data_IF_513562338214
#
_entry.id   IF_513562338214
#
_cell.length_a   1.000
_cell.length_b   1.000
_cell.length_c   1.000
_cell.angle_alpha   90.00
_cell.angle_beta   90.00
_cell.angle_gamma   90.00
#
_symmetry.space_group_name_H-M   'P 1'
#
loop_
_entity.id
_entity.type
_entity.pdbx_description
1 polymer ?
#
# COMPACT_ATOMS: atom_id res chain seq x y z
N UNK A 1 0.92 11.20 18.92
CA UNK A 1 0.33 11.98 17.32
C UNK A 1 0.72 13.48 17.29
N UNK A 2 0.31 14.27 18.56
CA UNK A 2 1.21 15.87 18.70
C UNK A 2 2.41 16.25 17.76
N UNK A 3 3.21 15.21 18.73
CA UNK A 3 5.04 14.97 18.16
C UNK A 3 4.94 14.62 16.42
N UNK A 4 4.49 13.45 16.12
CA UNK A 4 4.25 13.25 14.61
C UNK A 4 3.96 14.75 14.00
N UNK A 5 2.46 15.21 14.50
CA UNK A 5 2.39 16.53 13.94
C UNK A 5 3.25 17.55 13.86
N UNK A 6 4.12 18.08 15.16
CA UNK A 6 5.09 18.86 15.09
C UNK A 6 6.25 18.61 14.05
N UNK A 7 6.53 16.84 13.77
CA UNK A 7 7.28 16.45 12.91
C UNK A 7 7.17 17.20 11.21
N UNK A 8 6.25 16.80 11.24
CA UNK A 8 5.33 17.40 9.66
C UNK A 8 4.88 19.24 9.03
N UNK A 9 5.10 19.26 10.55
CA UNK A 9 4.89 21.09 10.95
C UNK A 9 6.29 21.64 10.17
N UNK A 10 7.25 20.76 11.22
CA UNK A 10 8.88 21.64 10.76
C UNK A 10 9.36 21.12 9.72
N UNK A 11 9.46 19.63 9.05
CA UNK A 11 9.75 19.18 7.92
C UNK A 11 8.53 19.21 6.83
N UNK A 12 8.15 20.92 6.67
CA UNK A 12 7.29 21.30 5.32
C UNK A 12 7.38 20.39 4.39
N UNK A 13 8.55 19.61 3.87
CA UNK A 13 8.75 19.10 2.58
C UNK A 13 7.72 17.62 2.99
N UNK A 14 7.48 16.96 3.92
CA UNK A 14 6.57 16.19 4.00
C UNK A 14 5.33 15.59 3.63
N UNK A 15 4.45 17.22 3.79
CA UNK A 15 3.52 17.56 3.46
C UNK A 15 3.03 17.17 1.99
N UNK A 16 4.14 17.93 1.08
CA UNK A 16 3.82 17.98 -0.33
C UNK A 16 4.66 16.38 -0.57
N UNK A 17 5.75 15.70 -0.56
CA UNK A 17 6.48 14.76 -0.78
C UNK A 17 5.71 13.97 -1.44
N UNK A 18 4.12 13.18 -0.58
CA UNK A 18 3.49 12.05 -1.39
C UNK A 18 3.15 12.25 -2.56
N UNK A 19 3.64 13.40 -3.31
CA UNK A 19 2.29 13.80 -4.68
C UNK A 19 3.35 13.36 -5.46
N UNK A 20 5.12 13.61 -5.12
CA UNK A 20 6.28 12.98 -6.19
C UNK A 20 5.99 11.46 -6.97
N UNK A 21 6.53 10.90 -5.36
CA UNK A 21 6.21 9.16 -5.63
C UNK A 21 4.80 8.47 -6.55
N UNK A 22 3.88 9.12 -6.07
CA UNK A 22 2.57 9.21 -6.74
C UNK A 22 2.27 9.61 -7.88
N UNK A 23 2.62 11.34 -8.46
CA UNK A 23 3.35 11.61 -9.92
C UNK A 23 3.94 10.32 -10.72
N UNK A 24 5.39 9.76 -10.12
CA UNK A 24 6.25 8.64 -11.11
C UNK A 24 4.88 7.59 -11.01
N UNK A 25 4.76 6.72 -9.93
CA UNK A 25 4.00 5.62 -10.10
C UNK A 25 2.96 5.73 -11.18
N UNK A 26 1.85 7.28 -11.14
CA UNK A 26 1.29 8.05 -12.30
C UNK A 26 1.68 7.20 -13.98
N UNK A 27 2.87 7.87 -14.03
CA UNK A 27 3.67 8.04 -15.16
C UNK A 27 3.97 6.56 -15.45
N UNK A 28 4.74 5.74 -14.64
CA UNK A 28 4.78 4.28 -14.69
C UNK A 28 3.34 3.15 -15.23
N UNK A 29 2.08 3.85 -14.40
CA UNK A 29 0.78 2.92 -14.52
C UNK A 29 0.59 3.63 -16.06
N UNK A 30 0.76 4.66 -16.91
CA UNK A 30 0.71 5.08 -18.08
C UNK A 30 1.31 4.35 -19.56
N UNK A 31 2.55 3.88 -18.82
CA UNK A 31 3.82 3.23 -19.62
C UNK A 31 3.15 1.62 -19.62
N UNK A 32 2.93 1.01 -18.52
CA UNK A 32 2.46 -0.18 -17.77
C UNK A 32 1.00 -0.62 -19.02
N UNK A 33 0.21 0.31 -18.73
CA UNK A 33 -0.83 -0.01 -19.57
C UNK A 33 -0.97 0.15 -21.12
N UNK A 34 -0.22 0.96 -21.54
CA UNK A 34 -0.42 0.72 -22.92
C UNK A 34 1.05 -0.73 -23.33
N UNK A 35 1.53 -0.77 -22.62
CA UNK A 35 2.55 -1.85 -22.87
C UNK A 35 1.40 -3.61 -22.26
N UNK A 36 0.88 -3.44 -21.75
CA UNK A 36 -0.39 -4.18 -21.42
C UNK A 36 -1.59 -4.14 -22.70
N UNK A 37 -1.92 -3.27 -23.32
CA UNK A 37 -2.80 -3.64 -24.48
C UNK A 37 -1.93 -3.84 -25.73
N UNK A 38 -0.82 -3.71 -25.80
CA UNK A 38 -0.07 -4.08 -27.02
C UNK A 38 0.31 -6.04 -26.51
N UNK A 39 0.60 -5.96 -25.21
CA UNK A 39 0.58 -7.75 -24.78
C UNK A 39 -0.84 -8.39 -25.22
N UNK A 40 -1.72 -8.12 -24.65
CA UNK A 40 -3.22 -8.66 -24.85
C UNK A 40 -4.03 -8.43 -25.65
N UNK A 41 -3.29 -7.86 -26.95
CA UNK A 41 -3.79 -7.45 -28.03
C UNK A 41 -2.95 -8.86 -29.08
N UNK A 42 -1.86 -9.07 -28.66
CA UNK A 42 -0.99 -9.69 -29.36
C UNK A 42 -1.69 -11.52 -29.70
N UNK A 43 -2.34 -12.00 -28.91
CA UNK A 43 -3.23 -13.38 -28.88
C UNK A 43 -3.33 -13.47 -30.56
N UNK A 44 -3.48 -14.71 -30.88
CA UNK A 44 -4.06 -14.95 -32.02
C UNK A 44 -5.35 -15.77 -31.96
N UNK A 45 -6.20 -14.60 -32.81
CA UNK A 45 -7.45 -14.82 -33.61
C UNK A 45 -7.43 -16.15 -34.25
N UNK A 46 -8.29 -17.30 -33.27
CA UNK A 46 -8.77 -18.37 -34.22
C UNK A 46 -10.00 -18.25 -34.06
N UNK A 47 -10.57 -18.57 -35.06
CA UNK A 47 -12.03 -18.92 -35.38
C UNK A 47 -12.12 -20.64 -34.49
N UNK A 48 -13.29 -20.45 -33.95
CA UNK A 48 -14.10 -21.17 -33.22
C UNK A 48 -14.05 -22.79 -34.23
N UNK A 49 -14.27 -23.69 -33.75
CA UNK A 49 -14.60 -25.02 -34.66
C UNK A 49 -16.17 -24.71 -34.46
N UNK A 50 -16.80 -25.23 -35.50
CA UNK A 50 -18.10 -25.02 -35.77
C UNK A 50 -18.65 -26.74 -35.40
N UNK A 51 -19.31 -27.23 -33.99
CA UNK A 51 -20.06 -28.59 -34.17
C UNK A 51 -21.33 -28.56 -35.48
N UNK A 52 -21.45 -29.28 -36.06
CA UNK A 52 -22.27 -29.14 -37.56
C UNK A 52 -23.52 -28.61 -37.33
N UNK A 53 -23.74 -28.00 -36.52
CA UNK A 53 -25.23 -27.62 -36.41
C UNK A 53 -25.58 -25.73 -36.30
N UNK A 54 -24.41 -24.89 -36.22
CA UNK A 54 -24.51 -24.06 -36.01
C UNK A 54 -24.58 -22.64 -37.50
N UNK A 55 -26.00 -22.00 -37.10
CA UNK A 55 -26.30 -21.01 -38.10
C UNK A 55 -26.68 -19.71 -37.51
N UNK A 56 -26.13 -18.59 -38.10
CA UNK A 56 -26.38 -17.15 -37.82
C UNK A 56 -27.36 -16.62 -38.42
N UNK A 57 -27.87 -15.52 -37.86
CA UNK A 57 -28.41 -14.68 -39.27
C UNK A 57 -27.97 -13.57 -39.41
N UNK A 58 -27.40 -13.35 -40.88
CA UNK A 58 -27.12 -12.13 -40.99
C UNK A 58 -27.53 -11.06 -41.72
N UNK A 59 -27.76 -10.27 -40.85
CA UNK A 59 -28.75 -8.89 -40.69
C UNK A 59 -27.93 -7.95 -42.14
N UNK A 60 -26.72 -8.29 -42.50
CA UNK A 60 -26.50 -7.10 -43.78
C UNK A 60 -26.57 -7.85 -45.24
N UNK A 61 -26.33 -9.23 -44.87
CA UNK A 61 -26.40 -10.03 -46.11
C UNK A 61 -28.43 -10.76 -46.12
N UNK A 62 -29.15 -10.08 -45.18
CA UNK A 62 -30.26 -10.52 -44.93
C UNK A 62 -30.88 -12.24 -45.17
N UNK A 63 -29.49 -12.91 -45.20
CA UNK A 63 -29.50 -14.51 -45.29
C UNK A 63 -28.78 -15.43 -43.99
N UNK A 64 -29.55 -16.73 -43.88
CA UNK A 64 -28.86 -17.31 -42.70
C UNK A 64 -27.67 -18.25 -43.65
N UNK A 65 -26.04 -17.52 -41.97
CA UNK A 65 -24.57 -18.03 -42.65
C UNK A 65 -24.69 -18.98 -41.65
N UNK A 66 -24.01 -20.25 -42.17
CA UNK A 66 -23.95 -21.43 -41.10
C UNK A 66 -22.41 -21.84 -41.01
N UNK A 67 -21.95 -20.68 -42.60
CA UNK A 67 -20.06 -21.10 -42.44
C UNK A 67 -19.42 -20.55 -41.40
N UNK A 68 -19.90 -19.55 -40.62
CA UNK A 68 -19.28 -18.77 -39.76
C UNK A 68 -19.39 -18.02 -38.42
N UNK A 69 -20.39 -19.21 -37.80
CA UNK A 69 -21.84 -18.29 -36.62
C UNK A 69 -20.64 -18.96 -35.47
N UNK A 70 -19.92 -19.43 -35.06
CA UNK A 70 -19.19 -19.69 -33.92
C UNK A 70 -18.63 -18.75 -33.33
N UNK A 71 -18.34 -17.21 -34.04
CA UNK A 71 -17.38 -16.56 -33.31
C UNK A 71 -16.01 -16.70 -33.28
N UNK A 72 -15.19 -16.06 -32.71
CA UNK A 72 -13.86 -15.73 -32.58
C UNK A 72 -13.38 -16.27 -31.22
N UNK A 73 -12.11 -16.98 -30.88
CA UNK A 73 -11.35 -17.37 -29.92
C UNK A 73 -10.05 -16.57 -29.99
N UNK A 74 -9.19 -16.07 -29.12
CA UNK A 74 -8.47 -15.84 -28.89
C UNK A 74 -7.06 -16.54 -28.13
N UNK A 75 -6.77 -17.25 -28.77
CA UNK A 75 -5.75 -18.17 -28.47
C UNK A 75 -4.20 -17.66 -27.85
N UNK A 76 -3.94 -17.56 -26.60
CA UNK A 76 -2.91 -17.18 -26.20
C UNK A 76 -1.58 -18.97 -26.51
N UNK A 77 -0.45 -17.84 -26.58
CA UNK A 77 0.53 -19.04 -27.10
C UNK A 77 1.13 -19.37 -25.44
N UNK A 78 1.84 -20.55 -24.78
CA UNK A 78 2.22 -20.62 -23.69
C UNK A 78 3.59 -19.27 -23.57
N UNK A 79 4.12 -18.88 -24.46
CA UNK A 79 5.11 -17.25 -24.18
C UNK A 79 4.66 -16.38 -23.98
N UNK A 80 3.35 -15.70 -24.41
CA UNK A 80 2.13 -14.95 -24.43
C UNK A 80 1.57 -15.30 -22.94
N UNK A 81 1.19 -16.15 -22.75
CA UNK A 81 0.57 -16.40 -21.27
C UNK A 81 1.83 -16.12 -19.95
N UNK A 82 2.90 -16.61 -20.72
CA UNK A 82 4.09 -16.44 -19.35
C UNK A 82 4.29 -14.59 -19.07
N UNK A 83 4.39 -14.13 -20.47
CA UNK A 83 4.92 -12.99 -20.78
C UNK A 83 3.16 -11.61 -19.79
N UNK A 84 2.43 -12.12 -19.91
CA UNK A 84 1.67 -11.78 -19.29
C UNK A 84 1.41 -12.11 -17.42
N UNK A 85 1.18 -13.02 -17.68
CA UNK A 85 1.61 -13.63 -15.61
C UNK A 85 3.28 -12.45 -15.04
N UNK A 86 4.06 -12.47 -15.81
CA UNK A 86 5.52 -11.49 -15.78
C UNK A 86 4.72 -9.88 -15.37
N UNK A 87 4.38 -9.64 -16.59
CA UNK A 87 3.75 -8.44 -16.72
C UNK A 87 2.86 -7.79 -15.91
N UNK A 88 2.04 -8.82 -15.26
CA UNK A 88 0.56 -7.94 -14.20
C UNK A 88 2.19 -8.58 -12.81
N UNK A 89 2.94 -9.57 -12.46
CA UNK A 89 3.29 -9.62 -11.48
C UNK A 89 4.60 -8.39 -11.45
N UNK A 90 5.23 -7.69 -12.19
CA UNK A 90 6.20 -6.66 -12.73
C UNK A 90 5.21 -5.35 -12.23
N UNK A 91 3.95 -5.52 -12.63
CA UNK A 91 3.27 -4.24 -12.23
C UNK A 91 3.12 -4.46 -10.05
N UNK A 92 2.95 -5.34 -9.86
CA UNK A 92 2.69 -5.48 -8.75
C UNK A 92 3.79 -5.03 -7.73
N UNK A 93 4.95 -5.69 -8.52
CA UNK A 93 6.08 -5.57 -7.71
C UNK A 93 6.86 -4.01 -8.02
N UNK A 94 6.93 -3.40 -8.74
CA UNK A 94 7.21 -2.06 -9.01
C UNK A 94 6.43 -1.20 -8.06
N UNK A 95 5.15 -1.44 -7.92
CA UNK A 95 4.27 -0.53 -7.17
C UNK A 95 4.57 -0.68 -5.60
N UNK A 96 4.87 -2.12 -5.05
CA UNK A 96 5.24 -2.16 -3.92
C UNK A 96 6.70 -1.78 -3.93
N UNK A 97 7.79 -1.87 -4.54
CA UNK A 97 9.49 -1.31 -4.34
C UNK A 97 8.76 0.67 -4.77
N UNK A 98 7.81 1.08 -5.35
CA UNK A 98 7.75 2.89 -5.28
C UNK A 98 6.90 3.17 -3.70
N UNK A 99 6.55 2.33 -3.39
CA UNK A 99 5.70 2.06 -1.88
C UNK A 99 7.04 2.01 -0.58
N UNK A 100 7.79 1.40 -0.90
CA UNK A 100 8.43 0.89 -0.05
C UNK A 100 9.83 1.43 0.06
N UNK A 101 9.84 2.53 -1.11
CA UNK A 101 11.23 3.27 -1.60
C UNK A 101 10.52 5.04 -0.72
N UNK A 102 9.23 4.99 -0.91
CA UNK A 102 8.95 6.52 -0.80
C UNK A 102 8.43 6.39 1.46
N UNK A 103 8.57 5.00 1.60
CA UNK A 103 8.43 4.81 2.74
C UNK A 103 9.29 4.85 3.93
N UNK A 104 10.60 4.17 3.15
CA UNK A 104 12.19 4.59 3.63
C UNK A 104 12.50 5.94 3.47
N UNK A 105 12.02 6.86 1.90
CA UNK A 105 12.69 8.19 2.43
C UNK A 105 11.35 9.28 3.65
N UNK A 106 10.23 9.18 3.68
CA UNK A 106 9.43 9.90 4.97
C UNK A 106 10.53 9.22 6.13
N UNK A 107 10.39 7.66 6.77
CA UNK A 107 10.90 7.46 7.63
C UNK A 107 12.35 8.02 7.65
N UNK A 108 13.60 8.02 6.76
CA UNK A 108 14.78 8.72 6.97
C UNK A 108 14.49 9.91 7.61
N UNK A 109 13.55 10.77 7.02
CA UNK A 109 13.47 12.02 7.24
C UNK A 109 13.43 12.35 8.56
N UNK A 110 12.37 11.37 9.38
CA UNK A 110 11.79 11.57 10.27
C UNK A 110 12.73 10.99 11.56
N UNK A 111 13.53 9.89 11.12
CA UNK A 111 14.41 9.79 12.14
C UNK A 111 15.75 10.52 12.17
N UNK A 112 16.21 11.31 10.91
CA UNK A 112 17.39 12.37 11.25
C UNK A 112 16.60 13.26 11.78
N UNK A 113 14.98 13.74 11.33
CA UNK A 113 14.72 14.81 12.59
C UNK A 113 14.77 14.23 13.94
N UNK A 114 14.44 12.96 14.28
CA UNK A 114 14.70 12.67 15.57
C UNK A 114 15.83 12.71 16.50
N UNK A 115 16.75 12.13 15.55
CA UNK A 115 18.38 11.68 15.92
C UNK A 115 19.04 12.92 16.48
N UNK A 116 18.45 14.63 15.23
CA UNK A 116 18.96 16.04 15.32
C UNK A 116 18.47 16.34 16.93
N UNK A 117 17.61 15.48 17.80
CA UNK A 117 17.20 15.87 19.26
C UNK A 117 16.05 16.96 18.78
N UNK A 118 15.29 17.24 18.03
CA UNK A 118 14.57 18.35 17.23
C UNK A 118 15.26 19.69 17.11
N UNK A 119 16.84 19.52 16.84
CA UNK A 119 17.76 20.89 16.25
C UNK A 119 17.74 20.35 15.14
N UNK A 120 16.99 20.47 14.64
CA UNK A 120 17.16 20.81 12.89
C UNK A 120 17.50 22.25 12.20
N UNK A 121 19.11 22.64 11.71
CA UNK A 121 19.30 24.06 11.82
C UNK A 121 17.66 24.58 10.82
N UNK A 122 17.56 25.87 11.42
CA UNK A 122 15.94 26.30 10.62
C UNK A 122 16.06 26.70 8.88
N UNK A 123 17.63 26.69 8.65
CA UNK A 123 17.66 27.45 7.15
C UNK A 123 17.40 26.21 5.87
N UNK A 124 16.64 25.21 5.93
CA UNK A 124 16.69 23.88 4.81
C UNK A 124 15.29 23.14 5.17
N UNK A 125 13.99 23.16 5.36
CA UNK A 125 13.32 22.39 5.30
C UNK A 125 13.46 21.59 4.29
N UNK A 126 13.95 21.16 3.45
CA UNK A 126 13.55 20.42 2.16
C UNK A 126 15.10 19.31 2.83
N UNK A 127 15.52 19.81 2.68
CA UNK A 127 17.34 19.26 2.90
C UNK A 127 17.12 18.04 3.56
N UNK A 128 16.58 17.68 4.69
CA UNK A 128 15.79 16.35 5.31
C UNK A 128 15.37 15.04 4.67
N UNK A 129 14.57 15.80 3.62
CA UNK A 129 13.92 14.95 2.93
C UNK A 129 14.71 14.61 1.17
N UNK A 130 15.51 15.72 1.01
CA UNK A 130 16.52 15.33 -0.32
C UNK A 130 17.46 14.13 0.24
N UNK A 131 17.99 14.51 1.69
CA UNK A 131 19.20 13.95 2.45
C UNK A 131 18.43 12.51 2.46
N UNK A 132 17.40 12.20 2.66
CA UNK A 132 17.18 10.80 2.95
C UNK A 132 16.57 10.13 1.23
N UNK A 133 16.41 10.53 0.76
CA UNK A 133 16.39 10.01 -0.58
C UNK A 133 17.49 10.14 -1.30
N UNK A 134 18.56 10.77 -1.05
CA UNK A 134 19.85 10.80 -1.62
C UNK A 134 20.97 9.18 -1.09
N UNK A 135 20.04 9.19 0.00
CA UNK A 135 20.70 7.84 1.48
C UNK A 135 20.29 6.84 0.74
N UNK A 136 18.82 6.63 0.63
CA UNK A 136 18.27 5.57 -0.04
C UNK A 136 18.78 4.88 -1.71
N UNK A 137 18.83 6.24 -2.29
CA UNK A 137 19.17 5.88 -4.01
C UNK A 137 20.96 5.33 -3.73
N UNK A 138 21.86 5.84 -3.10
CA UNK A 138 23.16 5.23 -2.78
C UNK A 138 23.58 4.02 -1.98
N UNK A 139 22.64 4.10 -1.05
CA UNK A 139 23.24 2.73 0.10
C UNK A 139 21.96 1.77 0.54
N UNK A 140 20.19 1.95 0.44
CA UNK A 140 19.41 1.39 0.75
C UNK A 140 18.57 0.58 -0.23
N UNK A 141 18.97 1.23 -1.66
CA UNK A 141 17.99 0.74 -2.90
C UNK A 141 17.95 -0.31 -2.87
N UNK A 142 18.81 -1.41 -3.12
CA UNK A 142 19.00 -2.98 -3.50
C UNK A 142 18.43 -3.55 -2.34
N UNK A 143 18.40 -3.27 -0.70
CA UNK A 143 17.93 -3.97 -0.01
C UNK A 143 15.82 -3.18 0.16
N UNK A 144 15.85 -1.84 -0.27
CA UNK A 144 14.52 -1.70 -0.19
C UNK A 144 14.22 -3.21 -1.75
N UNK A 145 14.50 -2.92 -2.67
CA UNK A 145 14.03 -3.90 -4.10
C UNK A 145 13.88 -4.99 -3.85
N UNK A 146 15.25 -5.66 -3.24
CA UNK A 146 14.71 -7.23 -2.39
C UNK A 146 13.65 -7.41 -1.52
N UNK A 147 13.66 -6.40 -0.51
CA UNK A 147 12.14 -6.02 0.17
C UNK A 147 11.11 -6.54 -0.45
N UNK A 148 10.86 -5.42 -1.17
CA UNK A 148 9.56 -5.06 -1.71
C UNK A 148 9.33 -6.31 -2.62
N UNK A 149 10.43 -7.56 -2.91
CA UNK A 149 10.42 -8.39 -4.14
C UNK A 149 9.81 -8.95 -3.55
N UNK A 150 10.44 -10.00 -2.50
CA UNK A 150 9.99 -10.69 -1.07
C UNK A 150 8.79 -10.56 -0.79
N UNK A 151 8.37 -9.61 -0.47
CA UNK A 151 6.55 -9.21 0.03
C UNK A 151 6.04 -9.50 -1.46
N UNK A 152 6.01 -8.73 -1.92
CA UNK A 152 5.55 -8.85 -3.66
C UNK A 152 5.25 -10.56 -3.56
N UNK A 153 6.01 -11.23 -3.85
CA UNK A 153 6.48 -12.68 -3.70
C UNK A 153 5.53 -13.78 -3.13
N UNK A 154 5.18 -13.07 -1.90
CA UNK A 154 4.66 -13.64 -0.56
C UNK A 154 3.02 -13.16 -0.56
N UNK A 155 2.90 -12.02 -0.86
CA UNK A 155 1.58 -11.39 -0.92
C UNK A 155 0.87 -12.61 -2.01
N UNK A 156 1.84 -12.69 -2.86
CA UNK A 156 1.06 -12.94 -4.54
C UNK A 156 0.41 -14.57 -4.31
N UNK A 157 1.48 -15.33 -3.23
CA UNK A 157 0.76 -16.68 -3.16
C UNK A 157 0.21 -16.58 -2.04
N UNK A 158 0.09 -15.90 -1.45
CA UNK A 158 -1.03 -15.41 -0.27
C UNK A 158 -2.38 -15.60 -0.86
N UNK A 159 -2.82 -14.71 -1.87
CA UNK A 159 -3.66 -14.19 -2.85
C UNK A 159 -3.54 -15.34 -3.22
N UNK A 160 -3.33 -16.55 -4.20
CA UNK A 160 -3.27 -17.73 -4.80
C UNK A 160 -3.83 -18.70 -3.72
N UNK A 161 -3.54 -18.75 -2.85
CA UNK A 161 -4.42 -19.96 -2.19
C UNK A 161 -5.42 -19.79 -1.35
N UNK A 162 -5.33 -18.52 -0.72
CA UNK A 162 -6.63 -17.56 -0.46
C UNK A 162 -8.26 -18.11 -1.21
N UNK A 163 -7.53 -17.32 -2.46
CA UNK A 163 -8.86 -18.09 -3.79
C UNK A 163 -8.87 -19.19 -3.53
N UNK A 164 -7.56 -19.91 -4.08
CA UNK A 164 -7.91 -21.81 -3.73
C UNK A 164 -8.98 -21.76 -2.80
N UNK A 165 -8.97 -21.62 -1.76
CA UNK A 165 -9.42 -22.33 -0.29
C UNK A 165 -11.00 -21.51 -0.28
N UNK A 166 -11.08 -20.17 -0.94
CA UNK A 166 -12.61 -20.27 -1.35
C UNK A 166 -13.53 -20.50 -2.34
N UNK A 167 -12.78 -21.35 -3.41
CA UNK A 167 -13.25 -21.95 -4.14
C UNK A 167 -13.48 -23.49 -3.83
N UNK A 168 -12.45 -24.02 -2.97
CA UNK A 168 -12.62 -25.20 -2.16
C UNK A 168 -14.21 -24.99 -1.55
N UNK A 169 -13.73 -24.32 -0.48
CA UNK A 169 -15.01 -24.10 0.54
C UNK A 169 -16.86 -23.67 0.04
N UNK A 170 -16.63 -23.34 -1.57
CA UNK A 170 -17.66 -23.42 -2.04
C UNK A 170 -18.16 -24.79 -2.95
N UNK A 171 -17.47 -25.13 -3.29
CA UNK A 171 -17.64 -26.78 -3.53
C UNK A 171 -18.22 -28.04 -2.52
N UNK A 172 -18.21 -27.50 -1.29
CA UNK A 172 -18.75 -28.84 -0.35
C UNK A 172 -17.38 -29.85 -0.69
N UNK A 173 -16.64 -30.17 -1.24
CA UNK A 173 -15.66 -30.87 -1.11
C UNK A 173 -14.85 -30.68 -0.05
N UNK A 174 -15.39 -31.88 1.08
CA UNK A 174 -14.65 -31.94 2.00
C UNK A 174 -13.06 -33.13 1.11
N UNK A 175 -12.05 -32.80 1.33
CA UNK A 175 -11.11 -33.50 1.25
C UNK A 175 -11.09 -35.03 1.94
N UNK A 176 -11.85 -35.90 1.26
CA UNK A 176 -11.40 -37.44 1.79
C UNK A 176 -10.35 -38.19 1.02
N UNK A 177 -9.29 -37.57 0.20
CA UNK A 177 -8.36 -38.49 -0.04
C UNK A 177 -6.96 -37.94 1.03
N UNK A 178 -6.16 -38.80 0.71
CA UNK A 178 -5.04 -38.66 1.10
C UNK A 178 -4.34 -37.06 0.77
N UNK A 179 -4.46 -36.86 -0.76
CA UNK A 179 -3.90 -35.73 -1.05
C UNK A 179 -3.90 -34.32 -0.36
N UNK A 180 -5.78 -34.50 -0.06
CA UNK A 180 -6.42 -33.07 0.45
C UNK A 180 -5.78 -33.43 1.66
N UNK A 181 -4.85 -34.26 2.76
CA UNK A 181 -4.89 -33.88 3.95
C UNK A 181 -3.28 -33.40 4.34
N UNK A 182 -2.49 -33.87 3.13
CA UNK A 182 -1.06 -33.58 2.54
C UNK A 182 -1.16 -31.80 2.25
N UNK A 183 -2.09 -31.53 1.00
CA UNK A 183 -2.09 -30.20 0.99
C UNK A 183 -2.81 -29.12 2.03
N UNK A 184 -3.55 -30.11 2.79
CA UNK A 184 -4.00 -28.59 4.25
C UNK A 184 -2.90 -28.98 5.07
N UNK A 185 -1.92 -29.86 5.21
CA UNK A 185 -0.83 -29.59 6.40
C UNK A 185 0.16 -28.79 5.80
N UNK A 186 0.99 -29.06 4.57
CA UNK A 186 1.56 -28.06 3.53
C UNK A 186 0.81 -26.47 3.50
N UNK A 187 0.04 -26.90 2.85
CA UNK A 187 -1.06 -24.83 2.97
C UNK A 187 -0.61 -24.93 4.37
N UNK A 188 -0.96 -25.41 5.85
CA UNK A 188 -0.89 -24.74 7.18
C UNK A 188 0.15 -24.07 7.18
N UNK A 189 1.46 -25.02 6.96
CA UNK A 189 2.67 -24.81 6.95
C UNK A 189 3.23 -23.38 6.56
N UNK A 190 2.71 -23.54 4.91
CA UNK A 190 3.56 -22.36 4.24
C UNK A 190 2.92 -21.43 4.62
N UNK A 191 1.14 -20.97 5.57
CA UNK A 191 0.51 -19.81 5.25
C UNK A 191 1.24 -19.21 6.95
N UNK A 192 1.47 -20.13 7.85
CA UNK A 192 2.53 -19.74 8.92
C UNK A 192 3.57 -19.15 8.44
N UNK A 193 4.81 -19.53 7.65
CA UNK A 193 5.62 -18.94 7.25
C UNK A 193 5.64 -17.83 6.75
N UNK A 194 4.34 -17.88 5.75
CA UNK A 194 4.35 -15.97 5.13
C UNK A 194 3.58 -15.49 6.16
N UNK A 195 2.88 -15.72 7.12
CA UNK A 195 2.21 -15.20 7.79
C UNK A 195 3.52 -14.70 8.84
N UNK A 196 4.31 -15.09 9.40
CA UNK A 196 5.74 -14.67 9.76
C UNK A 196 6.39 -13.96 9.25
N UNK A 197 6.51 -14.31 7.80
CA UNK A 197 6.97 -13.21 6.51
C UNK A 197 6.65 -11.86 6.54
N UNK A 198 5.07 -12.10 6.30
CA UNK A 198 4.54 -10.65 6.05
C UNK A 198 4.64 -10.29 7.77
N UNK A 199 4.72 -10.37 8.56
CA UNK A 199 4.61 -10.15 9.78
C UNK A 199 6.24 -9.54 10.25
N UNK A 200 7.10 -10.29 9.67
CA UNK A 200 8.69 -9.32 9.65
C UNK A 200 8.34 -8.45 8.44
N UNK A 201 8.43 -8.72 7.32
CA UNK A 201 8.87 -7.95 6.02
C UNK A 201 7.63 -7.08 5.98
N UNK A 202 6.78 -6.45 7.74
CA UNK A 202 5.89 -5.38 7.87
C UNK A 202 6.82 -3.70 7.03
N UNK A 203 6.20 -2.54 6.72
CA UNK A 203 6.25 -1.51 6.88
C UNK A 203 7.72 -0.96 7.86
N UNK A 204 7.72 -1.67 9.58
CA UNK A 204 8.35 -1.34 9.82
C UNK A 204 10.09 -1.70 9.74
N UNK A 205 10.31 -2.70 8.44
CA UNK A 205 11.59 -2.82 8.23
C UNK A 205 12.21 -2.06 7.49
N UNK A 206 11.24 -1.86 6.58
CA UNK A 206 11.87 -0.38 5.62
C UNK A 206 12.03 0.61 6.81
N UNK A 207 11.13 1.29 7.84
CA UNK A 207 11.93 2.14 9.17
C UNK A 207 12.95 1.86 9.58
N UNK A 208 13.72 0.41 9.99
CA UNK A 208 14.74 0.39 10.35
C UNK A 208 15.74 0.39 9.28
N UNK A 209 15.65 -0.07 8.01
CA UNK A 209 16.59 0.21 6.68
C UNK A 209 16.73 1.82 7.08
N UNK A 210 16.22 2.66 6.80
CA UNK A 210 16.25 4.20 6.84
C UNK A 210 16.75 4.29 7.92
N UNK A 211 17.04 4.04 9.59
CA UNK A 211 16.92 4.30 11.10
C UNK A 211 18.66 3.60 11.37
N UNK A 212 19.13 2.20 10.75
CA UNK A 212 20.11 1.70 10.92
C UNK A 212 20.55 1.76 9.58
N UNK A 213 20.51 1.36 8.33
CA UNK A 213 21.33 1.36 7.30
C UNK A 213 21.04 0.05 6.83
N UNK A 214 20.76 -0.82 7.77
CA UNK A 214 21.13 -2.95 7.62
C UNK A 214 20.36 -3.17 6.61
N UNK A 215 20.85 -4.16 6.08
CA UNK A 215 20.01 -5.01 4.95
C UNK A 215 18.70 -5.16 5.26
N UNK A 216 17.99 -6.00 4.51
CA UNK A 216 16.78 -6.16 4.59
C UNK A 216 16.43 -6.79 5.72
N UNK A 217 16.92 -8.30 5.40
CA UNK A 217 16.70 -9.36 6.44
C UNK A 217 17.27 -9.52 7.68
N UNK A 218 18.13 -7.94 7.99
CA UNK A 218 18.66 -7.73 9.61
C UNK A 218 17.81 -6.81 10.00
N UNK A 219 17.43 -5.82 9.41
CA UNK A 219 16.62 -4.74 9.73
C UNK A 219 15.28 -5.20 9.80
N UNK A 220 14.94 -6.37 9.20
CA UNK A 220 13.10 -6.83 9.51
C UNK A 220 13.53 -7.46 10.70
N UNK A 221 14.59 -8.39 10.95
CA UNK A 221 15.09 -8.88 12.53
C UNK A 221 14.83 -7.66 13.33
N UNK A 222 15.42 -7.15 13.15
CA UNK A 222 15.54 -5.84 14.30
C UNK A 222 14.04 -5.14 14.94
N UNK A 223 13.92 -4.78 13.88
CA UNK A 223 12.27 -4.19 13.63
C UNK A 223 10.82 -5.40 14.52
N UNK A 224 10.99 -6.69 14.18
CA UNK A 224 10.49 -7.57 14.79
C UNK A 224 10.79 -7.65 16.53
N UNK A 225 11.99 -7.82 16.96
CA UNK A 225 12.43 -7.34 18.23
C UNK A 225 11.91 -6.51 18.83
N UNK A 226 12.26 -5.19 18.67
CA UNK A 226 11.97 -3.89 18.71
C UNK A 226 10.12 -3.98 19.28
N UNK A 227 9.74 -4.08 18.15
CA UNK A 227 7.86 -4.61 18.44
C UNK A 227 7.59 -5.62 19.47
N UNK A 228 8.10 -6.80 19.01
CA UNK A 228 8.05 -7.70 20.52
C UNK A 228 8.32 -7.53 21.58
N UNK A 229 9.05 -6.39 22.00
CA UNK A 229 9.89 -6.39 23.37
C UNK A 229 9.15 -5.11 24.11
N UNK A 230 7.94 -4.18 22.86
CA UNK A 230 7.68 -3.36 23.72
C UNK A 230 6.45 -2.87 23.08
N UNK A 231 5.42 -4.29 22.93
CA UNK A 231 4.36 -4.37 22.21
C UNK A 231 2.89 -3.78 23.04
N UNK A 232 3.06 -4.00 24.43
CA UNK A 232 2.10 -3.14 24.82
C UNK A 232 2.34 -1.50 25.29
N UNK A 233 3.40 -0.86 24.84
CA UNK A 233 3.49 0.54 25.05
C UNK A 233 3.03 0.90 23.19
N UNK A 234 3.99 0.12 22.22
CA UNK A 234 3.44 0.32 20.70
C UNK A 234 2.18 -0.25 20.37
N UNK A 235 1.26 -1.07 21.06
CA UNK A 235 0.18 -1.31 20.37
C UNK A 235 -1.13 -0.68 20.85
N UNK A 236 -0.78 0.06 21.88
CA UNK A 236 -1.87 0.98 22.89
C UNK A 236 -1.87 2.47 21.18
N UNK A 237 -0.70 2.75 21.43
CA UNK A 237 -0.26 4.38 21.01
C UNK A 237 -1.16 4.03 19.08
N UNK A 238 -0.25 3.31 18.34
CA UNK A 238 -0.73 2.58 17.12
C UNK A 238 -2.38 2.53 16.95
N UNK A 239 -3.19 1.79 18.07
CA UNK A 239 -4.95 1.70 18.06
C UNK A 239 -5.27 2.90 17.68
N UNK A 240 -4.63 4.07 19.10
CA UNK A 240 -5.23 5.16 19.10
C UNK A 240 -5.40 5.68 18.03
N UNK A 241 -3.61 6.16 17.37
CA UNK A 241 -3.46 6.92 16.35
C UNK A 241 -4.58 6.25 15.29
N UNK A 242 -4.58 4.91 14.78
CA UNK A 242 -5.40 4.38 13.64
C UNK A 242 -6.85 4.50 13.88
N UNK A 243 -7.57 5.05 14.90
CA UNK A 243 -8.57 5.41 15.02
C UNK A 243 -9.03 6.59 14.45
N UNK A 244 -7.60 7.82 14.95
CA UNK A 244 -8.13 9.16 14.90
C UNK A 244 -7.23 9.60 13.33
N UNK A 245 -6.28 8.86 12.45
CA UNK A 245 -6.50 8.80 11.23
C UNK A 245 -7.55 8.68 10.46
N UNK A 246 -8.29 7.25 11.00
CA UNK A 246 -9.03 7.06 9.96
C UNK A 246 -10.51 7.67 10.31
N UNK A 247 -10.71 8.44 11.01
CA UNK A 247 -11.86 9.63 11.48
C UNK A 247 -11.41 10.76 10.46
N UNK A 248 -9.69 11.47 10.37
CA UNK A 248 -9.44 12.54 9.42
C UNK A 248 -9.71 12.19 8.26
N UNK A 249 -9.69 10.93 7.59
CA UNK A 249 -9.85 10.49 6.35
C UNK A 249 -11.11 10.51 5.96
N UNK A 250 -12.20 10.13 7.13
CA UNK A 250 -13.14 9.96 6.77
C UNK A 250 -13.99 11.49 6.89
N UNK A 251 -13.64 12.71 7.83
CA UNK A 251 -14.17 14.03 8.00
C UNK A 251 -13.16 14.48 6.45
N UNK A 252 -11.91 14.35 5.85
CA UNK A 252 -11.15 15.19 4.99
C UNK A 252 -12.72 14.85 3.47
N UNK A 253 -12.94 13.65 3.61
CA UNK A 253 -13.33 13.10 2.33
C UNK A 253 -15.15 13.62 2.09
N UNK A 254 -15.79 13.30 3.61
CA UNK A 254 -16.80 13.81 3.55
C UNK A 254 -17.81 15.39 3.77
N UNK A 255 -16.16 15.63 3.89
CA UNK A 255 -16.22 17.58 3.65
C UNK A 255 -16.37 17.80 2.10
N UNK A 256 -15.48 17.24 1.52
CA UNK A 256 -15.26 17.32 0.44
C UNK A 256 -16.58 16.57 -0.75
N UNK A 257 -17.24 16.29 -0.06
CA UNK A 257 -18.22 15.27 -0.94
C UNK A 257 -19.71 16.41 -0.63
N UNK A 258 -19.54 16.87 0.79
CA UNK A 258 -20.42 18.14 1.22
C UNK A 258 -20.23 19.49 -0.05
N UNK A 259 -19.20 19.96 0.27
CA UNK A 259 -18.65 20.99 -0.49
C UNK A 259 -19.09 20.57 -2.57
N UNK A 260 -19.20 19.83 -2.70
CA UNK A 260 -18.98 18.81 -3.70
C UNK A 260 -21.19 19.25 -4.20
N UNK A 261 -21.63 18.72 -3.25
CA UNK A 261 -23.37 19.10 -3.19
C UNK A 261 -23.58 20.37 -3.32
N UNK A 262 -23.33 21.28 -2.14
CA UNK A 262 -23.83 22.84 -2.35
C UNK A 262 -22.98 23.47 -3.51
N UNK A 263 -21.72 23.20 -3.87
CA UNK A 263 -21.73 24.06 -5.49
C UNK A 263 -22.33 23.30 -6.38
N UNK A 264 -23.04 21.97 -6.21
CA UNK A 264 -23.87 21.61 -7.29
C UNK A 264 -25.17 22.16 -7.04
N UNK A 265 -25.79 22.41 -5.48
CA UNK A 265 -27.33 22.72 -5.06
C UNK A 265 -27.08 24.44 -5.69
N UNK A 266 -26.47 25.06 -6.19
CA UNK A 266 -26.20 26.59 -6.77
C UNK A 266 -27.23 26.73 -8.31
N UNK A 267 -27.48 27.28 -7.94
CA UNK A 267 -28.72 28.15 -9.15
C UNK A 267 -27.91 27.84 -10.77
N UNK A 268 -27.00 28.61 -10.90
CA UNK A 268 -25.82 27.59 -12.01
C UNK A 268 -26.06 25.95 -12.42
N UNK A 269 -26.67 25.41 -11.48
CA UNK A 269 -26.45 23.82 -12.21
C UNK A 269 -27.41 23.17 -11.96
N UNK A 270 -28.51 23.76 -11.26
CA UNK A 270 -29.78 23.69 -10.58
C UNK A 270 -30.76 24.07 -11.26
N UNK A 271 -31.04 24.97 -12.02
CA UNK A 271 -32.05 26.02 -12.72
C UNK A 271 -31.40 26.14 -14.01
N UNK A 272 -30.16 26.28 -14.55
CA UNK A 272 -29.79 27.06 -15.96
C UNK A 272 -29.81 25.73 -16.71
N UNK A 273 -29.11 25.94 -17.68
CA UNK A 273 -29.27 25.61 -19.41
C UNK A 273 -27.99 24.41 -19.04
N UNK A 274 -27.35 24.72 -17.62
CA UNK A 274 -26.37 23.60 -17.79
C UNK A 274 -27.21 22.20 -16.74
N UNK A 275 -28.71 22.19 -16.85
CA UNK A 275 -28.99 21.25 -15.57
C UNK A 275 -28.18 19.90 -15.46
N UNK A 276 -28.03 19.63 -14.34
CA UNK A 276 -27.01 18.27 -14.28
C UNK A 276 -28.66 17.30 -13.61
N UNK A 277 -28.93 16.18 -14.73
CA UNK A 277 -29.84 15.30 -14.23
C UNK A 277 -30.03 14.32 -12.43
N UNK A 278 -28.96 13.92 -12.39
CA UNK A 278 -28.67 13.54 -11.11
C UNK A 278 -27.30 14.34 -10.09
N UNK A 279 -27.21 14.90 -9.22
CA UNK A 279 -25.87 15.44 -8.33
C UNK A 279 -25.09 14.05 -7.37
N UNK A 280 -26.17 12.65 -7.44
CA UNK A 280 -25.59 12.24 -6.61
C UNK A 280 -24.44 11.34 -7.24
N UNK A 281 -24.19 11.03 -8.89
CA UNK A 281 -22.98 10.60 -9.40
C UNK A 281 -21.59 11.55 -9.13
N UNK A 282 -22.10 12.46 -9.34
CA UNK A 282 -20.52 13.60 -9.22
C UNK A 282 -20.32 13.72 -7.91
N UNK A 283 -21.19 13.84 -6.98
CA UNK A 283 -20.69 13.49 -5.26
C UNK A 283 -19.92 12.35 -5.01
N UNK A 284 -21.16 11.00 -4.87
CA UNK A 284 -20.30 10.32 -4.96
C UNK A 284 -18.79 10.27 -5.62
N UNK A 285 -18.14 10.70 -6.86
CA UNK A 285 -17.14 10.52 -7.20
C UNK A 285 -16.35 11.28 -6.85
N UNK A 286 -16.51 12.97 -6.37
CA UNK A 286 -16.02 13.76 -5.51
C UNK A 286 -15.41 13.22 -3.97
N UNK A 287 -16.83 11.99 -3.32
CA UNK A 287 -16.03 11.53 -2.17
C UNK A 287 -15.40 10.66 -2.38
N UNK A 288 -15.21 9.96 -3.32
CA UNK A 288 -14.18 8.24 -3.24
C UNK A 288 -13.04 9.20 -3.83
N UNK A 289 -12.59 10.44 -4.38
CA UNK A 289 -11.65 10.66 -5.09
C UNK A 289 -11.09 11.84 -3.79
N UNK A 290 -12.02 12.09 -2.92
CA UNK A 290 -11.51 12.83 -1.64
C UNK A 290 -10.72 11.98 -0.39
N UNK A 291 -11.71 10.47 -0.56
CA UNK A 291 -11.18 9.47 0.60
C UNK A 291 -9.77 8.95 -0.08
N UNK A 292 -9.58 9.08 -1.17
CA UNK A 292 -8.15 8.27 -2.02
C UNK A 292 -7.09 9.27 -1.34
N UNK A 293 -7.09 10.96 -2.22
CA UNK A 293 -6.58 12.21 -1.83
C UNK A 293 -6.06 11.88 -0.08
N UNK A 294 -6.80 11.98 1.03
CA UNK A 294 -7.00 11.56 2.45
C UNK A 294 -5.84 10.71 2.85
N UNK A 295 -6.42 9.46 2.33
CA UNK A 295 -5.71 8.36 2.45
C UNK A 295 -3.78 8.41 1.83
N UNK A 296 -3.65 9.28 0.89
CA UNK A 296 -2.39 9.23 0.44
C UNK A 296 -1.72 10.01 1.45
N UNK A 297 -2.47 11.47 2.00
CA UNK A 297 -1.55 12.41 2.54
C UNK A 297 -1.69 11.96 4.30
N UNK A 298 -2.64 11.19 4.71
CA UNK A 298 -2.55 10.55 5.51
C UNK A 298 -1.53 9.60 6.82
N UNK A 299 -1.34 8.29 5.05
CA UNK A 299 -0.29 7.70 4.92
C UNK A 299 0.76 8.05 5.74
N UNK A 300 1.42 9.49 5.07
CA UNK A 300 2.73 10.57 5.43
C UNK A 300 2.91 10.41 7.41
N UNK A 301 1.62 10.82 7.90
CA UNK A 301 1.20 10.87 9.06
C UNK A 301 1.45 9.90 9.79
N UNK A 302 0.81 8.48 9.13
CA UNK A 302 1.20 7.36 10.15
C UNK A 302 1.94 6.66 10.03
N UNK A 303 3.15 6.86 8.29
CA UNK A 303 4.56 6.48 9.11
C UNK A 303 5.37 7.18 9.28
N UNK A 304 5.28 8.02 9.38
CA UNK A 304 5.78 9.42 11.04
C UNK A 304 5.88 9.07 12.22
N UNK A 305 4.73 8.35 12.41
CA UNK A 305 4.71 7.99 13.77
C UNK A 305 5.03 6.92 13.95
N UNK A 306 4.90 6.08 12.83
CA UNK A 306 6.03 4.30 13.26
C UNK A 306 7.57 4.77 13.29
N UNK A 307 7.87 5.83 12.40
CA UNK A 307 8.71 6.29 12.26
C UNK A 307 9.89 6.75 13.70
N UNK A 308 9.13 7.66 14.48
CA UNK A 308 9.08 8.45 15.56
C UNK A 308 9.24 7.10 17.13
N UNK A 309 8.41 6.25 17.07
CA UNK A 309 8.19 5.12 17.83
C UNK A 309 9.25 4.09 17.58
N UNK A 310 9.86 3.60 16.51
CA UNK A 310 10.99 3.10 16.16
C UNK A 310 12.19 3.53 16.53
N UNK A 311 12.49 4.93 16.66
CA UNK A 311 13.63 5.73 16.40
C UNK A 311 13.40 6.12 18.23
N UNK A 312 12.81 6.05 18.95
CA UNK A 312 12.36 6.03 20.23
C UNK A 312 12.86 4.37 20.86
N UNK A 313 12.30 3.59 20.24
CA UNK A 313 12.41 2.26 20.71
C UNK A 313 14.33 1.62 20.79
N UNK A 314 14.47 1.98 19.46
CA UNK A 314 15.84 1.81 19.10
C UNK A 314 16.74 3.19 20.04
N UNK A 315 16.80 3.77 20.55
CA UNK A 315 17.47 4.79 20.98
C UNK A 315 17.46 4.83 22.17
N UNK A 316 16.29 4.11 23.20
CA UNK A 316 16.16 3.73 24.59
C UNK A 316 17.00 2.13 24.50
N UNK A 317 16.91 1.34 23.61
CA UNK A 317 17.14 -0.30 23.57
C UNK A 317 18.97 0.45 23.13
N UNK A 318 19.84 1.28 22.67
CA UNK A 318 20.80 1.89 22.69
C UNK A 318 21.46 2.64 24.10
N UNK A 319 20.65 2.91 25.16
CA UNK A 319 20.83 3.77 25.58
C UNK A 319 20.53 3.03 27.41
N UNK A 320 20.49 1.23 27.90
CA UNK A 320 19.95 1.03 29.12
C UNK A 320 18.54 1.31 29.24
N UNK A 321 17.32 1.50 28.23
CA UNK A 321 16.15 1.83 28.49
C UNK A 321 15.71 3.50 28.68
N UNK A 322 16.58 4.50 28.73
CA UNK A 322 16.93 6.21 28.52
C UNK A 322 16.79 6.70 27.14
N UNK A 323 15.82 6.64 26.64
CA UNK A 323 15.82 7.59 25.29
C UNK A 323 16.73 8.99 25.46
N UNK A 324 18.09 9.04 24.60
CA UNK A 324 18.39 10.31 24.67
C UNK A 324 18.20 11.70 24.22
N UNK A 325 17.97 11.06 22.67
CA UNK A 325 17.51 11.92 21.89
C UNK A 325 16.00 12.31 21.42
N UNK A 326 14.98 11.65 22.08
CA UNK A 326 13.28 12.30 22.46
C UNK A 326 13.10 13.44 22.62
N UNK A 327 12.59 13.45 21.86
CA UNK A 327 11.73 15.17 21.81
C UNK A 327 11.33 15.21 23.41
N UNK A 328 11.14 16.88 24.33
CA UNK A 328 10.30 16.35 25.39
C UNK A 328 9.36 16.45 25.36
N UNK A 329 8.39 16.45 24.49
CA UNK A 329 7.03 16.30 24.37
C UNK A 329 6.71 15.13 23.98
N UNK A 330 7.56 13.98 23.56
CA UNK A 330 7.73 12.98 23.67
C UNK A 330 7.72 11.81 24.66
N UNK A 331 8.76 12.89 25.63
CA UNK A 331 9.01 12.16 26.86
C UNK A 331 8.08 12.05 27.71
N UNK A 332 7.12 13.27 27.89
CA UNK A 332 6.24 13.74 28.61
C UNK A 332 4.43 13.16 28.20
N UNK A 333 4.64 12.60 26.59
CA UNK A 333 3.38 12.29 26.20
C UNK A 333 3.72 10.00 26.99
N UNK A 334 4.64 9.72 26.46
CA UNK A 334 4.99 8.39 27.13
C UNK A 334 5.60 7.83 28.27
N UNK A 335 5.66 9.32 29.23
CA UNK A 335 5.80 9.32 30.87
C UNK A 335 4.59 9.35 31.68
N UNK A 336 4.22 10.19 31.42
CA UNK A 336 2.33 9.95 31.87
C UNK A 336 1.56 8.37 31.26
N UNK A 337 1.90 7.91 30.51
CA UNK A 337 1.36 6.60 29.68
C UNK A 337 1.81 5.52 30.83
N UNK A 338 3.08 5.29 31.24
CA UNK A 338 3.45 4.63 31.79
C UNK A 338 2.95 4.95 33.69
N UNK A 339 2.74 5.83 33.88
CA UNK A 339 2.12 6.14 35.12
C UNK A 339 0.82 5.57 35.64
N UNK A 340 0.08 6.05 34.19
CA UNK A 340 -1.44 5.59 33.93
C UNK A 340 -1.52 3.90 33.52
N UNK A 341 -0.70 3.09 33.40
CA UNK A 341 -0.28 1.98 33.20
C UNK A 341 0.13 1.37 34.93
N UNK A 342 0.86 1.75 35.44
CA UNK A 342 1.12 1.16 36.94
C UNK A 342 -0.21 1.66 37.97
N UNK A 343 -0.52 2.64 37.55
CA UNK A 343 -2.30 3.19 38.29
C UNK A 343 -3.20 1.71 37.73
N UNK A 344 -3.35 1.12 37.11
CA UNK A 344 -3.81 -0.03 36.39
C UNK A 344 -4.02 -1.09 36.50
N UNK A 345 -2.60 -1.16 37.28
CA UNK A 345 -2.03 -2.31 37.74
C UNK A 345 -2.16 -3.32 39.26
#
# INVERSE_FOLDING_TARGET
MQVAAKVIGEVQALIIFPVMPYAILGIFYMFWFAAAFYLFSSGQIVQNNCNSNCCAYDLVSKRVNCDRCCGYSIHYTPHISIAIFFHLFGCYWATQFFIACSSTVIAGSVASYYWARGETSPEIPFLPVFSSMKQLIRYSLGSVALGSLVLSFVESVRFILESIRRKLKVANTTPESCMGKTVYHTSRFCFQCIEWIIRSVNRNAYIMIAITGKSFCRASAIATELIISNILRIGRVNVIGDVILYLGKLCVSLSSALFAFLMLDTHKYRSSHNKISSPLLPVLVCWALGYVVATLFFAVVEMSIDAIILSFCQDSEEHQGTAQYAPPLLMETLGDQNEMQRLTQ
#
